data_IF_348113687243
#
_entry.id   IF_348113687243
#
_cell.length_a   1.000
_cell.length_b   1.000
_cell.length_c   1.000
_cell.angle_alpha   90.00
_cell.angle_beta   90.00
_cell.angle_gamma   90.00
#
_symmetry.space_group_name_H-M   'P 1'
#
loop_
_entity.id
_entity.type
_entity.pdbx_description
1 polymer ?
#
# COMPACT_ATOMS: atom_id res chain seq x y z
N UNK A 1 13.88 -12.63 17.80
CA UNK A 1 14.03 -12.33 16.53
C UNK A 1 14.03 -11.66 16.10
N UNK A 2 14.16 -11.18 14.45
CA UNK A 2 14.32 -10.27 14.26
C UNK A 2 13.68 -10.63 12.25
N UNK A 3 12.58 -10.14 11.85
CA UNK A 3 12.28 -10.59 10.62
C UNK A 3 12.46 -9.66 9.15
N UNK A 4 12.85 -9.86 8.03
CA UNK A 4 13.15 -8.71 7.01
C UNK A 4 11.91 -8.75 6.10
N UNK A 5 10.76 -8.16 6.21
CA UNK A 5 9.76 -7.84 5.84
C UNK A 5 9.61 -6.70 4.32
N UNK A 6 8.62 -7.04 3.72
CA UNK A 6 8.36 -5.88 2.59
C UNK A 6 7.70 -4.98 3.62
N UNK A 7 7.84 -3.52 3.45
CA UNK A 7 7.37 -2.14 3.78
C UNK A 7 6.06 -2.11 4.07
N UNK A 8 5.29 -2.83 2.59
CA UNK A 8 3.94 -2.59 2.85
C UNK A 8 3.21 -3.68 3.95
N UNK A 9 4.13 -4.23 4.72
CA UNK A 9 3.38 -4.84 5.79
C UNK A 9 2.43 -3.70 6.68
N UNK A 10 3.13 -2.34 6.41
CA UNK A 10 2.54 -1.06 7.50
C UNK A 10 0.67 -0.90 6.77
N UNK A 11 0.67 -0.55 5.88
CA UNK A 11 -0.61 -0.18 4.85
C UNK A 11 -1.32 -1.37 3.84
N UNK A 12 -0.42 -2.02 3.63
CA UNK A 12 -1.56 -3.29 2.95
C UNK A 12 -2.65 -3.82 3.60
N UNK A 13 -3.89 -4.04 2.82
CA UNK A 13 -5.11 -4.26 3.30
C UNK A 13 -5.51 -5.87 3.37
N UNK A 14 -4.64 -6.78 2.89
CA UNK A 14 -4.61 -8.28 2.81
C UNK A 14 -3.73 -8.65 3.91
N UNK A 15 -2.76 -7.19 4.85
CA UNK A 15 -1.87 -7.77 5.71
C UNK A 15 -2.65 -7.07 7.13
N UNK A 16 -3.61 -6.53 7.22
CA UNK A 16 -4.44 -6.60 8.27
C UNK A 16 -4.29 -7.82 9.48
N UNK A 17 -5.11 -9.30 9.04
CA UNK A 17 -4.67 -9.73 10.22
C UNK A 17 -3.07 -10.30 10.21
N UNK A 18 -2.12 -10.56 9.59
CA UNK A 18 -0.82 -10.64 10.21
C UNK A 18 -0.39 -9.70 11.27
N UNK A 19 -0.67 -8.24 10.81
CA UNK A 19 -0.55 -6.55 11.90
C UNK A 19 -1.36 -7.22 12.95
N UNK A 20 -2.41 -7.48 13.08
CA UNK A 20 -3.09 -7.81 14.33
C UNK A 20 -2.44 -8.75 15.60
N UNK A 21 -1.76 -9.75 14.57
CA UNK A 21 -1.51 -11.28 15.25
C UNK A 21 0.55 -11.02 15.87
N UNK A 22 1.04 -10.03 15.06
CA UNK A 22 2.34 -9.11 15.40
C UNK A 22 2.18 -8.48 16.18
N UNK A 23 1.34 -7.60 16.62
CA UNK A 23 1.18 -6.30 17.29
C UNK A 23 1.79 -6.62 19.09
N UNK A 24 1.22 -7.34 19.39
CA UNK A 24 1.35 -7.62 20.53
C UNK A 24 2.64 -8.24 20.88
N UNK A 25 3.22 -8.54 20.47
CA UNK A 25 4.68 -9.41 20.31
C UNK A 25 6.00 -8.47 19.53
N UNK A 26 5.64 -7.45 19.07
CA UNK A 26 6.18 -6.33 18.56
C UNK A 26 7.39 -5.61 19.61
N UNK A 27 8.38 -5.27 19.00
CA UNK A 27 9.61 -4.63 20.14
C UNK A 27 10.11 -3.57 19.33
N UNK A 28 10.39 -3.45 18.10
CA UNK A 28 10.95 -2.73 17.34
C UNK A 28 10.50 -2.63 16.11
N UNK A 29 10.55 -1.91 15.47
CA UNK A 29 10.55 -1.75 14.01
C UNK A 29 11.79 -0.80 13.36
N UNK A 30 12.65 -1.06 12.43
CA UNK A 30 13.51 -0.35 11.74
C UNK A 30 13.62 -0.35 10.03
N UNK A 31 12.81 1.16 10.11
CA UNK A 31 12.57 1.33 8.82
C UNK A 31 13.85 1.60 7.87
N UNK A 32 13.58 1.14 6.70
CA UNK A 32 14.46 1.03 5.28
C UNK A 32 13.73 1.86 3.98
N UNK A 33 12.45 2.23 4.18
CA UNK A 33 11.67 2.61 3.31
C UNK A 33 12.28 3.50 2.24
N UNK A 34 13.01 4.37 2.58
CA UNK A 34 13.61 5.11 1.63
C UNK A 34 15.11 4.67 1.01
N UNK A 35 15.43 3.60 1.95
CA UNK A 35 16.33 2.94 1.37
C UNK A 35 16.89 1.63 0.83
N UNK A 36 17.30 1.70 -0.81
CA UNK A 36 17.21 0.28 -1.24
C UNK A 36 18.33 -0.63 -0.68
N UNK A 37 18.09 -0.96 0.41
CA UNK A 37 18.91 -2.46 0.88
C UNK A 37 19.11 -3.69 -0.15
N UNK A 38 18.12 -3.85 -1.09
CA UNK A 38 18.34 -4.87 -2.27
C UNK A 38 18.21 -4.31 -3.27
N UNK A 39 19.25 -3.99 -4.10
CA UNK A 39 19.65 -3.74 -5.40
C UNK A 39 19.06 -4.91 -6.30
N UNK A 40 18.18 -4.06 -7.54
CA UNK A 40 17.39 -5.20 -8.71
C UNK A 40 16.50 -5.43 -7.78
N UNK A 41 15.63 -4.98 -6.87
CA UNK A 41 14.46 -5.07 -6.20
C UNK A 41 13.58 -3.50 -5.97
N UNK A 42 12.56 -3.53 -6.69
CA UNK A 42 11.67 -2.11 -6.40
C UNK A 42 11.09 -2.38 -4.88
N UNK A 43 10.81 -3.41 -4.10
CA UNK A 43 10.42 -3.37 -2.73
C UNK A 43 11.22 -2.78 -2.04
N UNK A 44 10.53 -1.75 -1.22
CA UNK A 44 11.55 -1.52 0.32
C UNK A 44 11.42 -2.29 0.99
N UNK A 45 11.90 -2.59 2.28
CA UNK A 45 11.84 -3.28 3.46
C UNK A 45 12.12 -2.39 4.73
N UNK A 46 11.66 -3.61 5.53
CA UNK A 46 11.78 -3.39 7.61
C UNK A 46 12.18 -4.54 7.73
N UNK A 47 12.83 -3.96 9.19
CA UNK A 47 13.45 -5.09 10.32
C UNK A 47 12.12 -4.92 11.28
N UNK A 48 11.75 -6.31 11.64
CA UNK A 48 10.66 -6.17 12.66
C UNK A 48 11.23 -6.89 13.42
N UNK A 49 11.35 -6.13 14.88
CA UNK A 49 12.04 -6.70 16.14
C UNK A 49 10.45 -7.62 17.00
N UNK A 50 10.91 -8.66 17.56
CA UNK A 50 9.76 -9.36 18.15
C UNK A 50 10.02 -10.02 19.33
N UNK A 51 9.58 -10.13 20.53
CA UNK A 51 9.92 -11.38 21.48
C UNK A 51 8.31 -12.25 21.76
N UNK A 52 8.76 -13.42 22.62
CA UNK A 52 7.53 -14.20 23.18
C UNK A 52 6.84 -13.15 23.81
N UNK A 53 7.03 -12.18 25.05
CA UNK A 53 6.66 -11.80 25.93
C UNK A 53 5.92 -10.39 25.17
N UNK A 54 4.61 -10.48 25.70
CA UNK A 54 3.93 -9.12 25.09
C UNK A 54 4.46 -7.70 25.28
N UNK A 55 4.40 -6.64 24.69
CA UNK A 55 5.16 -5.18 25.32
C UNK A 55 3.33 -4.65 25.08
N UNK A 56 3.13 -3.71 25.68
CA UNK A 56 2.53 -2.11 25.77
C UNK A 56 3.32 -1.16 24.58
N UNK A 57 4.53 -1.13 24.39
CA UNK A 57 5.49 -0.09 23.49
C UNK A 57 6.34 -0.86 22.64
N UNK A 58 6.70 -0.09 21.56
CA UNK A 58 7.70 -0.78 20.79
C UNK A 58 8.26 1.08 20.35
N UNK A 59 9.93 0.88 19.86
CA UNK A 59 10.92 1.30 19.07
C UNK A 59 10.55 1.14 17.71
N UNK A 60 10.19 2.58 17.22
CA UNK A 60 10.93 2.58 15.76
C UNK A 60 11.47 3.87 15.50
N UNK A 61 12.36 3.15 14.17
CA UNK A 61 13.83 3.85 14.06
C UNK A 61 13.74 4.13 12.44
N UNK A 62 13.63 5.19 12.32
CA UNK A 62 13.74 5.78 10.72
C UNK A 62 15.12 5.90 10.35
N UNK A 63 15.70 4.78 9.80
CA UNK A 63 17.67 4.50 9.44
C UNK A 63 18.22 5.28 8.62
N UNK A 64 17.43 6.16 7.67
CA UNK A 64 17.95 7.31 6.62
C UNK A 64 17.93 8.36 7.95
N UNK A 65 16.60 8.73 8.19
CA UNK A 65 17.42 10.10 8.96
C UNK A 65 17.76 10.25 10.17
N UNK A 66 17.86 8.97 11.09
CA UNK A 66 18.18 8.90 12.25
C UNK A 66 17.39 8.83 13.18
N UNK A 67 16.36 8.41 12.71
CA UNK A 67 15.30 9.17 13.68
C UNK A 67 14.29 8.35 14.75
N UNK A 68 14.63 8.53 16.23
CA UNK A 68 14.20 6.93 17.03
C UNK A 68 12.80 7.40 17.39
N UNK A 69 11.43 7.11 18.00
CA UNK A 69 10.77 7.31 18.88
C UNK A 69 9.90 6.00 19.00
N UNK A 70 9.88 6.14 20.45
CA UNK A 70 8.76 5.19 21.48
C UNK A 70 7.57 5.30 20.89
N UNK A 71 6.40 4.35 20.55
CA UNK A 71 5.10 4.54 20.40
C UNK A 71 4.40 3.34 21.06
N UNK A 72 3.39 3.83 21.83
CA UNK A 72 2.19 3.02 22.32
C UNK A 72 1.63 2.24 21.50
N UNK A 73 1.58 0.56 21.32
CA UNK A 73 0.77 -0.04 20.31
C UNK A 73 -0.98 0.22 20.29
N UNK A 74 -1.13 0.89 20.95
CA UNK A 74 -3.12 1.14 20.96
C UNK A 74 -2.99 2.41 19.90
N UNK A 75 -2.13 3.40 19.73
CA UNK A 75 -1.82 4.10 18.51
C UNK A 75 -1.87 3.69 17.18
N UNK A 76 -1.41 2.38 17.25
CA UNK A 76 -1.75 1.75 16.00
C UNK A 76 -3.11 1.32 15.48
N UNK A 77 -3.39 2.29 15.04
CA UNK A 77 -4.47 1.53 13.95
C UNK A 77 -4.53 0.84 12.50
N UNK A 78 -5.74 0.60 12.19
CA UNK A 78 -5.39 -0.94 10.60
C UNK A 78 -4.27 -0.22 10.16
N UNK A 79 -3.55 1.15 9.56
CA UNK A 79 -2.72 1.11 9.16
C UNK A 79 -1.95 1.25 10.02
N UNK A 80 -0.59 0.91 10.18
CA UNK A 80 0.76 1.53 11.00
C UNK A 80 1.18 2.87 10.34
N UNK A 81 1.19 3.81 11.31
CA UNK A 81 1.63 5.31 11.17
C UNK A 81 2.34 5.23 12.65
N UNK A 82 3.89 5.85 12.13
CA UNK A 82 4.95 5.96 12.70
C UNK A 82 5.37 7.44 13.16
N UNK A 83 4.14 8.00 13.71
CA UNK A 83 4.03 9.81 13.78
C UNK A 83 3.92 9.72 15.44
N UNK A 84 4.74 10.78 16.09
CA UNK A 84 4.09 11.32 17.35
C UNK A 84 3.27 12.29 17.33
N UNK A 85 2.94 12.75 16.31
CA UNK A 85 1.93 13.80 16.13
C UNK A 85 0.27 13.50 16.00
N UNK A 86 0.07 13.91 17.82
CA UNK A 86 -1.44 13.50 18.02
C UNK A 86 -2.31 14.16 17.22
N UNK A 87 -3.26 13.71 16.75
CA UNK A 87 -4.41 13.91 15.34
C UNK A 87 -4.68 15.48 15.16
N UNK A 88 -3.83 16.31 14.89
CA UNK A 88 -4.04 17.58 14.80
C UNK A 88 -5.15 17.34 12.96
N UNK A 89 -6.50 18.19 13.36
CA UNK A 89 -7.42 18.16 12.06
C UNK A 89 -7.01 17.88 10.65
N UNK A 90 -7.25 16.52 10.44
CA UNK A 90 -6.71 16.61 8.86
C UNK A 90 -7.56 16.66 7.76
N UNK A 91 -7.04 17.85 7.23
CA UNK A 91 -8.36 17.64 6.08
C UNK A 91 -7.94 17.00 5.17
N UNK A 92 -8.61 16.29 4.30
CA UNK A 92 -8.41 15.93 3.70
C UNK A 92 -8.08 16.13 1.99
N UNK A 93 -7.08 15.57 1.42
CA UNK A 93 -6.45 16.28 -0.22
C UNK A 93 -7.96 16.03 -0.63
N UNK A 94 -9.01 15.51 -0.71
CA UNK A 94 -10.51 15.11 -1.66
C UNK A 94 -10.86 16.70 -0.92
N UNK A 95 -10.75 17.15 0.12
CA UNK A 95 -11.48 18.46 0.57
C UNK A 95 -10.97 20.06 -0.20
N UNK A 96 -9.67 19.91 -0.50
CA UNK A 96 -9.35 20.74 -1.31
C UNK A 96 -9.03 20.54 -2.84
N UNK A 97 -9.33 19.17 -3.05
CA UNK A 97 -8.76 18.70 -4.92
C UNK A 97 -10.16 17.75 -5.04
N UNK A 98 -10.32 17.70 -6.46
CA UNK A 98 -11.13 16.87 -6.95
C UNK A 98 -10.91 15.69 -7.59
N UNK A 99 -10.81 14.51 -6.69
CA UNK A 99 -9.95 13.59 -7.31
C UNK A 99 -11.26 12.48 -7.72
N UNK A 100 -10.55 12.14 -8.99
CA UNK A 100 -11.01 11.09 -9.89
C UNK A 100 -10.21 10.36 -10.38
N UNK A 101 -10.42 8.82 -9.91
CA UNK A 101 -10.16 7.90 -10.61
C UNK A 101 -10.57 6.81 -11.42
N UNK A 102 -9.90 6.12 -12.41
CA UNK A 102 -10.76 5.11 -13.46
C UNK A 102 -11.09 4.40 -12.71
N UNK A 103 -11.84 3.13 -12.45
CA UNK A 103 -11.89 2.19 -11.85
C UNK A 103 -11.67 1.26 -13.04
N UNK A 104 -10.83 0.46 -12.61
CA UNK A 104 -10.31 -0.78 -13.87
C UNK A 104 -10.64 -1.65 -12.92
N UNK A 105 -12.31 -1.55 -13.62
CA UNK A 105 -12.99 -2.90 -13.37
C UNK A 105 -12.77 -4.41 -13.14
N UNK A 106 -11.18 -4.88 -13.47
CA UNK A 106 -10.68 -6.14 -14.04
C UNK A 106 -11.60 -6.63 -14.91
N UNK A 107 -12.57 -6.28 -15.96
CA UNK A 107 -13.66 -6.36 -16.85
C UNK A 107 -12.33 -6.37 -18.23
N UNK A 108 -11.29 -6.93 -18.02
CA UNK A 108 -11.05 -6.44 -19.92
C UNK A 108 -11.82 -6.93 -20.88
N UNK A 109 -12.65 -8.26 -20.78
CA UNK A 109 -13.75 -8.22 -21.57
C UNK A 109 -14.45 -7.53 -21.68
N UNK A 110 -14.54 -6.41 -20.74
CA UNK A 110 -16.03 -5.26 -21.34
C UNK A 110 -15.44 -4.16 -22.01
N UNK A 111 -13.78 -4.62 -22.50
CA UNK A 111 -12.87 -3.66 -23.39
C UNK A 111 -12.45 -4.16 -24.72
N UNK A 112 -12.58 -5.53 -24.76
CA UNK A 112 -12.37 -5.89 -26.03
C UNK A 112 -13.16 -7.08 -26.67
N UNK A 113 -13.42 -6.10 -27.86
CA UNK A 113 -14.74 -6.29 -28.58
C UNK A 113 -14.24 -8.37 -29.21
N UNK A 114 -15.39 -9.09 -28.76
CA UNK A 114 -15.39 -10.64 -29.18
C UNK A 114 -15.69 -10.53 -30.88
N UNK A 115 -15.80 -10.82 -31.90
CA UNK A 115 -16.61 -11.41 -33.22
C UNK A 115 -16.90 -10.04 -33.97
N UNK A 116 -15.97 -9.24 -33.87
CA UNK A 116 -15.52 -7.56 -34.85
C UNK A 116 -15.13 -8.18 -35.95
N UNK A 117 -15.95 -6.90 -36.82
CA UNK A 117 -14.78 -7.16 -38.17
C UNK A 117 -14.34 -5.52 -38.56
N UNK A 118 -13.12 -5.24 -39.19
CA UNK A 118 -12.47 -4.18 -39.27
C UNK A 118 -12.92 -4.31 -40.75
N UNK A 119 -13.49 -2.58 -41.10
CA UNK A 119 -13.25 -2.02 -42.57
C UNK A 119 -13.65 -0.51 -42.20
N UNK A 120 -12.63 -0.18 -43.64
CA UNK A 120 -12.77 1.36 -43.51
C UNK A 120 -12.00 2.29 -41.93
N UNK A 121 -11.40 1.68 -41.52
CA UNK A 121 -11.39 2.04 -40.22
C UNK A 121 -12.21 2.30 -39.30
N UNK A 122 -12.34 1.30 -39.47
CA UNK A 122 -13.71 0.71 -38.12
C UNK A 122 -13.80 -0.56 -37.49
N UNK A 123 -14.37 -0.29 -36.03
CA UNK A 123 -14.43 -2.00 -35.68
C UNK A 123 -16.01 -2.24 -35.74
N UNK A 124 -16.25 -2.77 -36.52
CA UNK A 124 -17.71 -3.20 -36.60
C UNK A 124 -18.20 -4.30 -35.66
N UNK A 125 -18.88 -4.41 -34.41
CA UNK A 125 -19.43 -5.26 -33.62
C UNK A 125 -20.88 -5.84 -34.08
N UNK A 126 -20.64 -7.41 -33.66
CA UNK A 126 -21.37 -8.33 -34.09
C UNK A 126 -23.25 -7.40 -33.80
N UNK A 127 -23.61 -6.51 -32.78
CA UNK A 127 -24.86 -6.12 -32.50
C UNK A 127 -24.90 -5.06 -33.66
N UNK A 128 -23.81 -4.23 -34.24
CA UNK A 128 -24.07 -3.31 -35.30
C UNK A 128 -23.05 -2.17 -35.17
N UNK A 129 -22.81 -2.17 -33.53
CA UNK A 129 -22.24 -0.99 -32.72
C UNK A 129 -20.87 -0.66 -34.18
N UNK A 130 -20.29 0.42 -34.32
CA UNK A 130 -19.15 1.10 -34.52
C UNK A 130 -18.32 1.75 -34.06
N UNK A 131 -16.80 1.23 -33.87
CA UNK A 131 -15.85 2.01 -32.98
C UNK A 131 -14.85 2.44 -33.70
N UNK A 132 -14.26 3.21 -33.92
CA UNK A 132 -13.36 4.09 -34.54
C UNK A 132 -12.17 3.47 -34.07
N UNK A 133 -10.98 3.25 -34.94
CA UNK A 133 -9.71 3.26 -34.31
C UNK A 133 -8.86 4.10 -34.10
N UNK A 134 -8.41 4.62 -33.10
CA UNK A 134 -7.76 5.12 -32.27
C UNK A 134 -6.51 5.24 -32.61
N UNK A 135 -5.80 5.47 -33.71
CA UNK A 135 -4.40 5.36 -33.58
C UNK A 135 -3.45 5.94 -32.92
#
# INVERSE_FOLDING_TARGET
MAYIVPSSIYKNVFARRLREEIRPFLTGVYDYTSQNKFPGTTISSTVLRMRKQESVDFSYRDMEQKKEIRLCKELLGEKWVFDNAAAERRIRFGDWFQVSNTIATLCNDAFLPENYRKENGYYILSDGDTREEVI
#
